data_IF_674188488101
#
_entry.id   IF_674188488101
#
_cell.length_a   1.000
_cell.length_b   1.000
_cell.length_c   1.000
_cell.angle_alpha   90.00
_cell.angle_beta   90.00
_cell.angle_gamma   90.00
#
_symmetry.space_group_name_H-M   'P 1'
#
loop_
_entity.id
_entity.type
_entity.pdbx_description
1 polymer ?
#
# COMPACT_ATOMS: atom_id res chain seq x y z
N UNK A 1 -44.07 35.33 -4.83
CA UNK A 1 -42.94 36.34 -3.97
C UNK A 1 -43.07 35.45 -2.18
N UNK A 2 -42.00 34.83 -2.56
CA UNK A 2 -41.36 33.74 -1.65
C UNK A 2 -40.46 35.06 -0.78
N UNK A 3 -40.79 35.31 0.60
CA UNK A 3 -40.17 35.91 1.58
C UNK A 3 -39.06 35.37 1.75
N UNK A 4 -37.70 35.75 0.85
CA UNK A 4 -36.27 35.34 1.71
C UNK A 4 -36.40 35.94 3.19
N UNK A 5 -36.20 34.93 4.45
CA UNK A 5 -36.04 35.08 5.85
C UNK A 5 -34.48 35.46 5.62
N UNK A 6 -33.75 36.67 5.98
CA UNK A 6 -32.52 36.66 6.44
C UNK A 6 -32.50 35.92 7.77
N UNK A 7 -31.34 35.22 7.60
CA UNK A 7 -30.70 34.32 8.57
C UNK A 7 -30.14 35.29 9.27
N UNK A 8 -30.44 35.61 10.91
CA UNK A 8 -30.33 36.47 11.64
C UNK A 8 -28.92 36.05 12.70
N UNK A 9 -27.71 35.77 12.52
CA UNK A 9 -26.50 35.45 13.35
C UNK A 9 -26.74 35.98 14.51
N UNK A 10 -26.71 34.85 15.61
CA UNK A 10 -27.35 35.18 17.00
C UNK A 10 -25.81 34.89 17.72
N UNK A 11 -25.06 34.78 17.49
CA UNK A 11 -23.43 34.65 18.56
C UNK A 11 -22.64 33.70 17.98
N UNK A 12 -21.28 33.95 18.81
CA UNK A 12 -20.20 32.59 18.55
C UNK A 12 -19.79 32.10 19.58
N UNK A 13 -19.69 31.19 20.16
CA UNK A 13 -19.08 30.55 21.82
C UNK A 13 -17.58 30.23 20.98
N UNK A 14 -16.55 29.77 21.86
CA UNK A 14 -15.48 28.98 21.88
C UNK A 14 -15.70 27.97 23.13
N UNK A 15 -15.06 26.65 22.65
CA UNK A 15 -15.30 25.69 23.45
C UNK A 15 -13.96 25.69 24.18
N UNK A 16 -13.46 25.76 25.22
CA UNK A 16 -12.08 25.39 25.81
C UNK A 16 -12.00 24.09 25.99
N UNK A 17 -10.77 22.95 25.44
CA UNK A 17 -10.95 21.73 26.29
C UNK A 17 -9.75 21.61 27.02
N UNK A 18 -9.17 20.99 28.33
CA UNK A 18 -8.92 20.81 29.37
C UNK A 18 -7.77 19.24 28.64
N UNK A 19 -6.67 20.29 28.08
CA UNK A 19 -5.28 19.61 27.56
C UNK A 19 -4.84 18.55 27.85
N UNK A 20 -4.77 18.39 28.83
CA UNK A 20 -3.87 16.88 29.82
C UNK A 20 -4.86 16.12 29.97
N UNK A 21 -6.41 16.48 30.28
CA UNK A 21 -7.30 15.29 30.43
C UNK A 21 -7.78 14.73 28.67
N UNK A 22 -7.45 15.59 27.97
CA UNK A 22 -7.45 15.17 26.55
C UNK A 22 -6.58 14.61 26.02
N UNK A 23 -4.98 14.70 26.16
CA UNK A 23 -3.97 13.84 26.32
C UNK A 23 -3.74 12.73 27.12
N UNK A 24 -4.53 12.46 27.98
CA UNK A 24 -4.62 10.91 28.95
C UNK A 24 -5.73 10.22 27.71
N UNK A 25 -6.65 11.02 27.63
CA UNK A 25 -7.87 9.91 26.80
C UNK A 25 -7.01 9.51 24.87
N UNK A 26 -6.34 10.62 24.80
CA UNK A 26 -5.88 10.50 23.02
C UNK A 26 -4.85 9.29 23.43
N UNK A 27 -4.05 9.20 24.81
CA UNK A 27 -2.89 8.13 25.04
C UNK A 27 -3.49 7.13 25.32
N UNK A 28 -4.83 6.70 26.10
CA UNK A 28 -5.28 5.94 26.41
C UNK A 28 -6.56 5.05 25.31
N UNK A 29 -6.93 5.72 24.52
CA UNK A 29 -7.82 5.78 23.13
C UNK A 29 -6.92 4.90 21.72
N UNK A 30 -5.88 5.62 21.48
CA UNK A 30 -5.52 5.93 19.86
C UNK A 30 -4.30 4.67 19.69
N UNK A 31 -3.74 3.54 20.53
CA UNK A 31 -3.02 3.25 19.69
C UNK A 31 -3.07 1.43 20.43
N UNK A 32 -3.39 0.82 20.85
CA UNK A 32 -3.62 -0.83 20.55
C UNK A 32 -2.81 -1.30 20.01
N UNK A 33 -1.63 -1.73 20.09
CA UNK A 33 -0.84 -2.41 19.65
C UNK A 33 0.74 -1.76 19.77
N UNK A 34 0.92 -2.84 20.08
CA UNK A 34 2.86 -3.03 20.38
C UNK A 34 3.81 -1.98 19.93
N UNK A 35 3.28 -2.09 18.80
CA UNK A 35 4.23 -1.37 17.53
C UNK A 35 3.98 -0.17 16.95
N UNK A 36 2.88 0.40 17.31
CA UNK A 36 2.42 1.61 16.80
C UNK A 36 2.94 3.01 16.88
N UNK A 37 3.90 2.87 18.06
CA UNK A 37 4.84 4.33 18.38
C UNK A 37 6.01 4.19 17.22
N UNK A 38 6.37 3.19 16.73
CA UNK A 38 7.50 2.88 16.26
C UNK A 38 7.04 3.45 13.93
N UNK A 39 5.44 3.19 14.09
CA UNK A 39 4.63 3.14 12.91
C UNK A 39 4.74 4.65 12.41
N UNK A 40 4.70 5.18 13.38
CA UNK A 40 3.97 7.00 13.82
C UNK A 40 5.34 7.61 13.48
N UNK A 41 6.40 7.19 14.11
CA UNK A 41 7.59 7.73 14.11
C UNK A 41 7.77 7.45 12.23
N UNK A 42 8.34 6.43 11.74
CA UNK A 42 8.37 5.84 10.44
C UNK A 42 7.44 7.06 9.34
N UNK A 43 6.37 7.18 9.57
CA UNK A 43 5.65 8.02 8.72
C UNK A 43 6.13 9.21 9.18
N UNK A 44 6.50 9.85 10.63
CA UNK A 44 7.18 11.53 10.96
C UNK A 44 7.74 11.39 10.26
N UNK A 45 9.11 10.30 9.68
CA UNK A 45 10.40 10.66 9.17
C UNK A 45 9.81 10.83 7.73
N UNK A 46 9.63 10.19 7.04
CA UNK A 46 8.38 10.07 5.26
C UNK A 46 7.91 11.23 5.14
N UNK A 47 7.05 11.68 5.94
CA UNK A 47 6.46 13.24 6.02
C UNK A 47 7.64 14.34 6.11
N UNK A 48 8.63 14.27 6.48
CA UNK A 48 9.68 14.54 6.86
C UNK A 48 10.87 14.69 5.54
N UNK A 49 10.05 14.32 4.72
CA UNK A 49 10.66 14.17 3.31
C UNK A 49 12.52 13.34 3.94
N UNK A 50 12.29 11.84 4.97
CA UNK A 50 13.44 11.34 4.68
C UNK A 50 13.76 10.53 3.16
N UNK A 51 15.53 10.49 3.50
CA UNK A 51 15.48 9.50 2.10
C UNK A 51 16.49 8.14 3.18
N UNK A 52 16.89 8.77 4.07
CA UNK A 52 17.16 7.63 4.97
C UNK A 52 16.69 7.30 6.27
N UNK A 53 16.38 6.59 6.86
CA UNK A 53 16.20 5.50 8.27
C UNK A 53 17.06 4.56 8.92
N UNK A 54 17.93 4.94 10.12
CA UNK A 54 18.46 3.44 10.84
C UNK A 54 18.66 3.37 11.74
N UNK A 55 17.66 2.28 12.32
CA UNK A 55 17.13 1.61 13.65
C UNK A 55 18.36 1.24 14.24
N UNK A 56 18.58 1.84 15.52
CA UNK A 56 19.75 0.37 16.24
C UNK A 56 18.90 0.39 17.41
N UNK A 57 18.82 -1.06 17.86
CA UNK A 57 18.56 -1.97 19.11
C UNK A 57 19.73 -1.26 20.01
N UNK A 58 19.23 -0.93 21.10
CA UNK A 58 20.49 -0.91 22.54
C UNK A 58 20.09 -1.81 23.42
N UNK A 59 20.84 -2.19 24.13
CA UNK A 59 20.24 -2.76 25.91
C UNK A 59 19.34 -1.77 26.50
N UNK A 60 19.44 -0.73 26.70
CA UNK A 60 18.70 -0.07 27.48
C UNK A 60 17.20 0.83 26.57
N UNK A 61 17.16 0.42 24.98
CA UNK A 61 16.35 1.33 24.41
C UNK A 61 16.28 0.82 23.09
N UNK A 62 16.12 1.69 22.50
CA UNK A 62 16.23 2.08 20.64
C UNK A 62 16.43 3.14 20.06
N UNK A 63 17.01 3.39 19.45
CA UNK A 63 17.45 4.90 18.83
C UNK A 63 17.07 4.75 16.97
N UNK A 64 16.43 5.90 16.85
CA UNK A 64 16.27 5.99 15.50
C UNK A 64 16.69 7.34 14.99
N UNK A 65 17.40 6.60 13.79
CA UNK A 65 17.78 8.50 13.24
C UNK A 65 17.54 8.82 11.65
N UNK A 66 17.22 9.80 11.10
CA UNK A 66 16.75 10.09 9.52
C UNK A 66 17.20 11.40 9.20
N UNK A 67 17.44 11.39 8.27
CA UNK A 67 17.82 12.66 7.13
C UNK A 67 16.61 13.68 6.70
N UNK A 68 16.00 13.34 6.96
CA UNK A 68 14.79 14.52 6.99
C UNK A 68 15.03 16.20 6.89
N UNK A 69 14.26 17.01 6.44
CA UNK A 69 14.22 18.42 6.60
C UNK A 69 14.66 18.78 8.24
N UNK A 70 14.35 17.77 9.06
CA UNK A 70 14.10 18.48 10.09
C UNK A 70 12.91 18.96 10.78
N UNK A 71 13.36 19.00 12.33
CA UNK A 71 11.69 20.08 12.93
C UNK A 71 12.47 21.53 13.64
N UNK A 72 11.80 22.25 14.20
CA UNK A 72 11.94 23.78 14.21
C UNK A 72 11.48 23.52 15.60
N UNK A 73 12.32 24.51 15.93
CA UNK A 73 12.65 24.48 17.86
C UNK A 73 11.05 24.76 18.44
N UNK A 74 10.39 25.59 17.90
CA UNK A 74 8.81 25.65 18.35
C UNK A 74 8.25 24.52 18.03
N UNK A 75 8.10 23.63 17.33
CA UNK A 75 7.50 22.21 17.09
C UNK A 75 7.44 21.27 18.30
N UNK A 76 8.64 21.28 18.86
CA UNK A 76 9.40 20.40 20.04
C UNK A 76 9.43 21.12 21.41
N UNK A 77 8.85 22.36 21.87
CA UNK A 77 8.97 23.01 22.91
C UNK A 77 7.24 23.09 23.09
N UNK A 78 6.09 22.38 22.58
CA UNK A 78 4.97 22.23 22.28
C UNK A 78 4.85 21.01 21.82
N UNK A 79 5.22 19.72 21.80
CA UNK A 79 4.82 18.70 20.80
C UNK A 79 3.79 18.15 20.89
N UNK A 80 2.59 18.51 21.45
CA UNK A 80 1.42 17.60 21.18
C UNK A 80 0.34 19.20 20.83
N UNK A 81 0.98 20.27 20.73
CA UNK A 81 0.07 21.44 20.07
C UNK A 81 -0.53 20.87 18.53
N UNK A 82 0.10 20.61 17.95
CA UNK A 82 -0.40 20.40 16.33
C UNK A 82 -1.07 18.74 17.09
N UNK A 83 -1.35 18.23 17.38
CA UNK A 83 -2.98 17.41 18.15
C UNK A 83 -4.54 17.99 18.01
N UNK A 84 -4.32 19.31 18.51
CA UNK A 84 -5.40 20.32 18.72
C UNK A 84 -5.81 21.47 17.29
N UNK A 85 -4.34 21.42 16.86
CA UNK A 85 -4.71 22.57 15.78
C UNK A 85 -5.77 21.90 14.30
N UNK A 86 -6.84 22.65 14.08
CA UNK A 86 -7.44 22.34 12.37
C UNK A 86 -6.33 21.56 11.49
N UNK A 87 -6.41 20.58 11.24
CA UNK A 87 -5.74 19.86 10.09
C UNK A 87 -5.20 20.73 9.03
N UNK A 88 -4.16 21.11 9.14
CA UNK A 88 -3.69 22.48 8.04
C UNK A 88 -2.51 21.21 6.95
N UNK A 89 -2.49 21.62 5.86
CA UNK A 89 -1.39 21.17 4.90
C UNK A 89 0.03 21.01 5.55
N UNK A 90 0.89 20.05 5.35
CA UNK A 90 1.94 20.67 5.77
C UNK A 90 2.17 19.86 7.60
N UNK A 91 1.25 20.04 8.42
CA UNK A 91 1.42 19.06 10.05
C UNK A 91 2.00 17.75 10.14
N UNK A 92 1.81 17.45 9.03
CA UNK A 92 1.43 15.57 9.41
C UNK A 92 2.75 14.77 9.66
N UNK A 93 3.91 15.38 9.42
CA UNK A 93 5.46 14.77 10.28
C UNK A 93 5.14 15.46 12.14
N UNK A 94 5.03 16.53 11.82
CA UNK A 94 4.99 16.70 13.51
C UNK A 94 3.90 15.92 14.17
N UNK A 95 2.82 15.92 13.01
CA UNK A 95 1.50 15.04 14.10
C UNK A 95 1.94 13.61 14.35
N UNK A 96 2.48 13.11 13.20
CA UNK A 96 2.81 11.51 13.41
C UNK A 96 4.09 11.62 14.83
N UNK A 97 4.92 12.39 14.49
CA UNK A 97 6.09 12.65 16.07
C UNK A 97 4.88 12.41 17.22
N UNK A 98 4.50 13.46 17.18
CA UNK A 98 4.08 13.92 18.47
C UNK A 98 3.08 12.36 19.01
N UNK A 99 2.39 11.46 18.12
CA UNK A 99 1.12 10.35 18.20
C UNK A 99 2.52 9.23 18.62
N UNK A 100 3.60 9.30 18.04
CA UNK A 100 4.83 8.48 18.61
C UNK A 100 5.39 8.26 19.39
N UNK A 101 5.09 9.58 20.56
CA UNK A 101 5.88 10.34 21.74
C UNK A 101 4.44 9.39 22.44
N UNK A 102 3.42 10.06 22.31
CA UNK A 102 2.25 10.02 23.08
C UNK A 102 2.31 8.73 23.08
N UNK A 103 2.17 7.50 22.59
CA UNK A 103 1.63 6.18 22.29
C UNK A 103 2.98 5.12 23.14
N UNK A 104 4.11 6.15 23.80
CA UNK A 104 5.05 5.34 24.14
C UNK A 104 4.89 5.70 25.76
N UNK A 105 4.10 6.64 26.06
CA UNK A 105 3.99 7.04 27.69
C UNK A 105 3.51 6.18 28.42
N UNK A 106 2.38 5.85 28.07
CA UNK A 106 1.43 4.12 28.93
C UNK A 106 2.46 3.55 29.44
N UNK A 107 3.66 2.90 28.86
CA UNK A 107 4.87 1.87 29.01
C UNK A 107 5.75 3.09 29.98
N UNK A 108 5.48 3.63 30.42
CA UNK A 108 6.57 4.62 31.72
C UNK A 108 7.78 4.36 31.26
N UNK A 109 8.45 4.97 29.99
CA UNK A 109 9.71 4.58 29.54
C UNK A 109 10.49 5.91 30.10
N UNK A 110 11.52 5.05 30.57
CA UNK A 110 12.82 6.32 31.36
C UNK A 110 13.06 8.14 30.70
N UNK A 111 13.02 7.82 29.48
CA UNK A 111 13.05 8.76 28.58
C UNK A 111 12.88 8.42 26.66
N UNK A 112 12.20 9.62 26.25
CA UNK A 112 12.25 9.48 24.90
C UNK A 112 12.49 11.01 24.57
N UNK A 113 13.89 11.40 23.83
CA UNK A 113 14.86 12.15 23.38
C UNK A 113 14.39 12.26 22.17
N UNK A 114 14.21 13.32 21.92
CA UNK A 114 14.31 14.02 20.39
C UNK A 114 14.82 15.09 20.06
N UNK A 115 16.59 14.81 19.29
CA UNK A 115 17.78 15.84 18.82
C UNK A 115 17.35 15.86 17.95
N UNK A 116 17.15 17.41 17.12
CA UNK A 116 17.03 17.94 16.15
C UNK A 116 17.54 19.18 16.25
N UNK A 117 17.10 20.08 14.91
CA UNK A 117 18.20 21.24 14.75
C UNK A 117 19.45 21.55 13.76
N UNK A 118 20.29 22.08 13.33
CA UNK A 118 21.29 22.26 12.40
C UNK A 118 22.72 22.25 13.39
N UNK A 119 23.30 22.03 12.96
CA UNK A 119 25.08 21.75 13.45
C UNK A 119 25.46 23.23 14.24
N UNK A 120 25.23 23.33 15.32
CA UNK A 120 26.02 24.12 16.07
C UNK A 120 24.56 25.07 16.74
N UNK A 121 23.10 24.52 16.55
CA UNK A 121 22.12 24.66 17.13
C UNK A 121 21.70 23.76 17.23
N UNK A 122 21.61 22.77 18.05
CA UNK A 122 21.18 21.31 18.58
C UNK A 122 20.04 21.71 19.37
N UNK A 123 19.23 20.95 19.58
CA UNK A 123 18.59 21.15 20.93
C UNK A 123 18.36 19.52 20.95
N UNK A 124 17.80 19.29 22.34
CA UNK A 124 17.23 17.93 22.82
C UNK A 124 15.76 18.50 23.59
N UNK A 125 14.82 17.41 23.29
CA UNK A 125 13.74 17.74 23.78
C UNK A 125 13.74 16.19 24.50
N UNK A 126 13.61 15.98 25.68
CA UNK A 126 13.40 15.49 26.51
C UNK A 126 12.24 15.29 26.98
N UNK A 127 11.22 13.81 27.03
CA UNK A 127 9.95 13.29 27.08
C UNK A 127 10.03 12.13 28.13
N UNK A 128 9.41 12.24 29.84
CA UNK A 128 9.31 10.85 30.41
C UNK A 128 7.28 10.96 30.80
N UNK A 129 7.17 12.26 31.14
CA UNK A 129 5.62 12.06 31.31
C UNK A 129 5.01 13.34 30.23
N UNK A 130 4.05 12.82 30.31
CA UNK A 130 2.69 13.97 29.86
C UNK A 130 3.04 15.43 30.36
N UNK A 131 2.90 15.78 31.29
CA UNK A 131 3.44 17.01 31.42
C UNK A 131 4.80 17.38 32.07
N UNK A 132 6.19 16.87 31.69
CA UNK A 132 7.25 16.62 31.69
C UNK A 132 8.30 16.65 30.51
N UNK A 133 8.16 17.82 30.07
CA UNK A 133 8.69 17.74 29.16
C UNK A 133 10.09 18.80 28.96
N UNK A 134 11.48 19.04 28.60
CA UNK A 134 12.51 19.64 29.07
C UNK A 134 12.97 19.47 27.51
N UNK A 135 13.26 20.98 27.09
CA UNK A 135 14.02 21.81 26.11
C UNK A 135 15.24 22.25 26.21
N UNK A 136 16.66 21.91 25.88
CA UNK A 136 18.28 22.41 26.39
C UNK A 136 18.73 22.20 24.72
N UNK A 137 19.36 23.24 24.46
CA UNK A 137 20.74 23.21 23.60
C UNK A 137 21.65 22.34 24.06
N UNK A 138 22.28 21.16 23.12
CA UNK A 138 23.09 20.47 23.10
C UNK A 138 24.08 20.76 21.69
N UNK A 139 25.35 20.24 22.15
CA UNK A 139 26.86 20.49 21.59
C UNK A 139 26.04 19.07 20.61
N UNK A 140 26.59 19.56 18.99
CA UNK A 140 26.81 18.72 18.33
C UNK A 140 26.76 18.69 16.78
N UNK A 141 27.01 18.18 16.04
CA UNK A 141 27.98 18.51 14.47
C UNK A 141 26.23 17.70 13.74
N UNK A 142 26.09 16.63 14.32
CA UNK A 142 24.89 16.00 13.40
C UNK A 142 23.68 16.17 13.16
N UNK A 143 23.53 16.30 11.51
CA UNK A 143 22.00 17.29 11.24
C UNK A 143 20.67 15.98 10.60
N UNK A 144 20.97 15.11 11.31
CA UNK A 144 20.16 14.39 11.07
C UNK A 144 18.85 14.29 12.80
N UNK A 145 17.88 13.90 12.31
CA UNK A 145 16.84 13.66 13.57
C UNK A 145 16.76 12.91 13.98
N UNK A 146 17.35 12.59 15.23
CA UNK A 146 17.61 11.57 16.25
C UNK A 146 16.66 11.29 17.30
N UNK A 147 15.86 9.82 17.17
CA UNK A 147 14.55 9.98 18.33
C UNK A 147 15.39 8.66 19.04
N UNK A 148 15.31 9.23 20.39
CA UNK A 148 15.89 7.94 21.20
C UNK A 148 14.82 7.80 22.15
N UNK A 149 14.24 6.54 22.41
CA UNK A 149 13.57 5.51 23.88
C UNK A 149 14.68 4.99 24.81
N UNK A 150 14.79 5.33 26.01
CA UNK A 150 15.23 5.01 27.01
C UNK A 150 14.20 3.88 27.78
N UNK A 151 14.06 2.68 27.97
CA UNK A 151 13.24 1.41 28.24
C UNK A 151 13.75 0.76 28.86
N UNK A 152 14.19 0.69 29.92
CA UNK A 152 14.84 -0.54 30.96
C UNK A 152 14.18 -1.47 31.38
N UNK A 153 12.32 -0.89 31.19
CA UNK A 153 11.84 -2.42 31.89
C UNK A 153 10.90 -3.51 30.67
N UNK A 154 11.14 -2.57 29.37
CA UNK A 154 10.33 -3.53 28.43
C UNK A 154 11.21 -3.83 27.00
N UNK A 155 12.70 -3.98 27.18
CA UNK A 155 13.41 -4.01 25.77
C UNK A 155 13.00 -5.05 24.71
N UNK A 156 12.50 -5.87 24.92
CA UNK A 156 11.61 -6.98 24.29
C UNK A 156 10.58 -6.89 23.13
N UNK A 157 9.51 -5.73 23.93
CA UNK A 157 8.64 -4.80 23.42
C UNK A 157 9.30 -4.14 21.93
N UNK A 158 10.34 -3.13 22.52
CA UNK A 158 10.76 -2.36 21.21
C UNK A 158 11.55 -2.97 20.42
N UNK A 159 12.12 -4.48 20.37
CA UNK A 159 12.46 -5.52 19.22
C UNK A 159 11.51 -5.87 18.51
N UNK A 160 10.42 -6.80 19.27
CA UNK A 160 8.88 -6.74 18.54
C UNK A 160 8.86 -5.79 17.57
N UNK A 161 8.71 -4.71 18.06
CA UNK A 161 8.10 -3.36 17.14
C UNK A 161 8.89 -3.70 16.19
N UNK A 162 10.39 -3.23 15.88
CA UNK A 162 11.42 -3.04 15.25
C UNK A 162 11.42 -4.39 14.30
N UNK A 163 11.21 -5.77 14.57
CA UNK A 163 11.25 -7.08 14.15
C UNK A 163 9.71 -6.94 12.60
N UNK A 164 8.60 -5.97 13.17
CA UNK A 164 7.49 -5.80 12.09
C UNK A 164 7.70 -4.55 10.90
N UNK A 165 8.83 -4.34 11.47
CA UNK A 165 9.28 -2.91 10.02
C UNK A 165 9.66 -3.80 9.01
N UNK A 166 9.57 -4.77 8.44
CA UNK A 166 9.99 -5.25 7.39
C UNK A 166 8.96 -5.45 6.40
N UNK A 167 7.75 -6.02 7.01
CA UNK A 167 6.57 -6.27 6.71
C UNK A 167 5.39 -5.05 6.52
N UNK A 168 5.50 -3.95 7.21
CA UNK A 168 5.09 -2.80 7.02
C UNK A 168 5.81 -1.40 6.54
N UNK A 169 7.15 -1.19 6.45
CA UNK A 169 7.48 -0.59 5.76
C UNK A 169 8.38 -0.79 4.57
N UNK A 170 7.91 -1.70 3.30
CA UNK A 170 8.41 -2.11 2.34
C UNK A 170 8.04 -1.58 1.42
N UNK A 171 6.68 -0.75 1.24
CA UNK A 171 6.54 0.50 0.38
C UNK A 171 7.10 2.02 0.75
N UNK A 172 8.14 1.81 1.85
CA UNK A 172 8.46 3.23 1.98
C UNK A 172 9.28 3.65 1.18
N UNK A 173 9.04 5.50 0.65
CA UNK A 173 10.46 5.65 -0.34
C UNK A 173 11.80 6.30 0.16
N UNK A 174 12.13 5.79 1.45
CA UNK A 174 13.00 6.50 2.09
C UNK A 174 13.72 4.99 2.40
N UNK A 175 14.89 4.54 2.49
CA UNK A 175 15.45 3.64 2.82
C UNK A 175 16.12 3.25 4.20
N UNK A 176 15.17 1.67 4.64
CA UNK A 176 15.27 1.86 5.90
C UNK A 176 16.36 0.84 6.57
N UNK A 177 17.34 0.81 7.45
CA UNK A 177 17.98 0.09 8.27
C UNK A 177 17.52 -0.28 9.41
N UNK A 178 18.32 -1.74 9.81
CA UNK A 178 18.17 -2.15 11.52
C UNK A 178 19.30 -3.04 11.29
N UNK A 179 20.12 -1.92 12.88
CA UNK A 179 21.03 -2.56 13.09
C UNK A 179 22.25 -2.70 11.74
N UNK A 180 22.16 -1.69 10.97
CA UNK A 180 22.81 -1.76 9.76
C UNK A 180 22.77 -2.55 8.32
N UNK A 181 21.51 -3.61 8.78
CA UNK A 181 21.18 -4.22 7.59
C UNK A 181 19.48 -3.47 6.81
N UNK A 182 19.23 -2.99 5.17
CA UNK A 182 18.57 -2.51 4.62
C UNK A 182 17.52 -3.82 5.00
N UNK A 183 15.96 -3.13 4.94
CA UNK A 183 14.81 -4.30 5.23
C UNK A 183 14.80 -4.37 3.57
N UNK A 184 14.13 -5.57 3.71
CA UNK A 184 13.25 -5.61 2.36
C UNK A 184 12.46 -4.57 2.06
N UNK A 185 12.09 -3.98 0.40
CA UNK A 185 11.39 -3.22 -0.23
C UNK A 185 10.55 -4.15 -1.36
N UNK A 186 9.03 -3.46 -1.79
CA UNK A 186 8.77 -4.15 -3.29
C UNK A 186 9.59 -3.55 -4.27
N UNK A 187 9.83 -4.56 -5.02
CA UNK A 187 9.15 -5.83 -5.12
C UNK A 187 10.30 -6.85 -4.40
N UNK A 188 9.35 -7.75 -3.55
CA UNK A 188 10.59 -8.44 -2.66
C UNK A 188 11.36 -9.14 -3.72
N UNK A 189 11.28 -9.59 -5.11
CA UNK A 189 12.13 -10.30 -5.31
C UNK A 189 12.10 -9.72 -7.02
N UNK A 190 13.27 -9.65 -7.36
CA UNK A 190 13.42 -9.07 -8.89
C UNK A 190 12.69 -9.69 -9.67
N UNK A 191 12.05 -11.12 -9.73
CA UNK A 191 11.59 -11.93 -10.73
C UNK A 191 9.77 -11.64 -10.17
N UNK A 192 9.25 -10.98 -9.50
CA UNK A 192 8.11 -10.68 -8.73
C UNK A 192 7.69 -9.89 -10.40
N UNK A 193 6.54 -10.37 -11.31
CA UNK A 193 5.72 -9.78 -12.00
C UNK A 193 5.28 -8.78 -11.68
N UNK A 194 5.29 -7.53 -11.98
CA UNK A 194 4.31 -6.40 -11.98
C UNK A 194 5.02 -5.25 -13.14
N UNK A 195 4.23 -4.02 -12.53
CA UNK A 195 4.67 -2.90 -13.14
C UNK A 195 4.71 -2.07 -11.63
N UNK A 196 5.65 -0.96 -12.04
CA UNK A 196 5.59 0.13 -11.10
C UNK A 196 4.51 1.21 -12.02
N UNK A 197 4.48 2.28 -10.49
CA UNK A 197 3.35 3.54 -11.17
C UNK A 197 3.73 4.25 -10.38
N UNK A 198 3.82 5.38 -10.80
CA UNK A 198 4.17 6.94 -9.45
C UNK A 198 3.90 8.00 -10.56
N UNK A 199 3.78 8.34 -9.28
CA UNK A 199 2.95 9.62 -9.49
C UNK A 199 2.78 10.65 -8.74
N UNK A 200 2.57 12.14 -8.31
CA UNK A 200 2.87 13.13 -7.32
C UNK A 200 2.43 12.61 -6.06
N UNK A 201 2.36 11.84 -4.90
CA UNK A 201 2.05 11.76 -3.98
C UNK A 201 1.39 10.15 -3.72
N UNK A 202 1.70 9.22 -4.86
CA UNK A 202 1.58 8.15 -4.89
C UNK A 202 2.54 7.19 -5.76
N UNK A 203 2.62 5.96 -5.18
CA UNK A 203 3.56 5.07 -5.90
C UNK A 203 2.61 3.53 -5.47
N UNK A 204 2.34 2.86 -6.70
CA UNK A 204 2.40 1.08 -6.72
C UNK A 204 3.71 0.66 -7.17
N UNK A 205 3.51 -0.97 -6.74
CA UNK A 205 3.50 -1.96 -7.09
C UNK A 205 2.65 -2.55 -7.48
N UNK A 206 1.93 -2.64 -8.55
CA UNK A 206 0.70 -3.49 -9.18
C UNK A 206 1.39 -4.83 -10.05
N UNK A 207 0.82 -6.39 -9.44
CA UNK A 207 1.29 -7.74 -9.99
C UNK A 207 -0.17 -8.19 -10.35
N UNK A 208 0.47 -9.36 -10.65
CA UNK A 208 -0.69 -10.52 -10.92
C UNK A 208 -0.99 -11.23 -9.74
N UNK A 209 -2.40 -11.38 -9.42
CA UNK A 209 -3.14 -12.18 -8.04
C UNK A 209 -2.33 -13.33 -7.93
N UNK A 210 -2.61 -14.30 -6.87
CA UNK A 210 -2.29 -15.52 -6.77
C UNK A 210 -2.95 -15.77 -7.54
N UNK A 211 -3.60 -17.39 -7.89
CA UNK A 211 -4.64 -17.95 -8.49
C UNK A 211 -5.52 -17.96 -8.00
N UNK A 212 -6.71 -17.91 -8.09
CA UNK A 212 -7.83 -18.34 -7.91
C UNK A 212 -8.42 -16.98 -7.26
N UNK A 213 -7.78 -15.69 -6.66
CA UNK A 213 -8.20 -14.96 -5.85
C UNK A 213 -9.35 -13.89 -5.99
N UNK A 214 -10.46 -14.19 -5.42
CA UNK A 214 -11.39 -13.80 -5.38
C UNK A 214 -12.10 -12.32 -6.00
N UNK A 215 -10.59 -11.80 -5.64
CA UNK A 215 -10.50 -10.27 -6.27
C UNK A 215 -9.45 -9.58 -6.07
N UNK A 216 -9.44 -8.09 -6.31
CA UNK A 216 -7.80 -7.46 -6.18
C UNK A 216 -7.78 -7.25 -4.85
N UNK A 217 -6.60 -7.51 -4.44
CA UNK A 217 -6.18 -7.28 -3.13
C UNK A 217 -4.99 -5.94 -2.81
N UNK A 218 -5.19 -4.89 -2.00
CA UNK A 218 -4.28 -4.18 -2.01
C UNK A 218 -4.09 -3.85 -0.54
N UNK A 219 -2.65 -4.00 -0.88
CA UNK A 219 -1.55 -3.79 1.01
C UNK A 219 -1.58 -1.79 0.31
N UNK A 220 -2.34 -1.36 1.18
CA UNK A 220 -2.28 -0.08 1.29
C UNK A 220 -1.57 0.84 2.25
N UNK A 221 -0.30 1.66 2.48
CA UNK A 221 0.71 2.00 3.03
C UNK A 221 0.51 3.77 2.84
N UNK A 222 0.55 4.69 3.94
CA UNK A 222 0.27 5.88 4.19
C UNK A 222 1.88 6.60 4.51
N UNK A 223 2.32 7.11 3.57
CA UNK A 223 3.78 8.04 4.07
C UNK A 223 4.65 6.89 4.99
N UNK A 224 4.58 5.28 3.71
CA UNK A 224 5.92 4.33 3.56
C UNK A 224 5.55 3.31 4.96
N UNK A 225 4.28 3.95 5.47
CA UNK A 225 3.83 2.38 6.15
C UNK A 225 2.30 1.83 6.28
N UNK A 226 2.23 1.00 5.82
CA UNK A 226 1.25 -0.37 5.71
C UNK A 226 0.09 -0.03 6.67
N UNK A 227 -1.17 0.46 6.48
CA UNK A 227 -2.17 0.77 6.83
C UNK A 227 -2.98 -0.45 7.04
N UNK A 228 -3.52 -1.16 6.49
CA UNK A 228 -4.45 -1.96 5.66
C UNK A 228 -4.93 -2.98 4.70
N UNK A 229 -4.73 -4.00 4.71
CA UNK A 229 -5.06 -4.40 3.67
C UNK A 229 -6.40 -4.58 2.59
N UNK A 230 -6.73 -4.29 1.72
CA UNK A 230 -8.37 -3.63 1.39
C UNK A 230 -9.23 -5.09 0.48
N UNK A 231 -9.65 -5.66 -0.20
CA UNK A 231 -10.31 -6.36 -1.47
C UNK A 231 -11.38 -5.36 -1.86
N UNK A 232 -10.77 -5.05 -2.92
CA UNK A 232 -11.67 -4.63 -4.20
C UNK A 232 -12.12 -5.92 -5.00
N UNK A 233 -13.86 -6.00 -5.17
CA UNK A 233 -14.24 -6.75 -5.82
C UNK A 233 -14.67 -6.12 -7.62
N UNK A 234 -15.06 -4.66 -7.69
CA UNK A 234 -15.25 -4.41 -8.79
C UNK A 234 -14.93 -3.89 -9.73
N UNK A 235 -13.18 -5.08 -9.53
CA UNK A 235 -12.19 -4.19 -10.86
C UNK A 235 -12.31 -5.46 -12.05
N UNK A 236 -12.17 -4.85 -12.91
CA UNK A 236 -12.40 -5.41 -14.40
C UNK A 236 -11.23 -6.93 -14.20
N UNK A 237 -10.27 -6.63 -13.69
CA UNK A 237 -8.82 -7.35 -13.59
C UNK A 237 -8.49 -6.89 -12.69
N UNK A 238 -8.33 -8.39 -12.05
CA UNK A 238 -7.75 -8.61 -10.46
C UNK A 238 -6.28 -8.28 -10.57
N UNK A 239 -6.27 -7.36 -9.43
CA UNK A 239 -4.21 -7.43 -9.19
C UNK A 239 -4.43 -7.56 -8.05
N UNK A 240 -2.83 -8.10 -7.43
CA UNK A 240 -1.94 -7.59 -6.29
C UNK A 240 -1.68 -6.08 -6.74
N UNK A 241 -2.27 -5.39 -5.49
CA UNK A 241 -1.20 -3.91 -5.49
C UNK A 241 -1.01 -3.87 -4.18
N UNK A 242 0.47 -3.27 -4.25
CA UNK A 242 1.07 -2.63 -2.85
C UNK A 242 1.46 -1.38 -3.23
N UNK A 243 0.55 -0.71 -2.63
CA UNK A 243 0.38 0.99 -2.26
C UNK A 243 0.62 1.77 -1.41
N UNK A 244 1.38 3.11 -1.99
CA UNK A 244 1.99 4.34 -0.71
C UNK A 244 1.24 5.25 -1.18
N UNK A 245 0.21 6.00 -0.65
CA UNK A 245 -0.48 7.11 -1.13
C UNK A 245 -0.69 8.39 -0.02
N UNK A 246 0.57 9.07 -0.55
CA UNK A 246 0.20 10.64 0.70
C UNK A 246 -0.81 11.41 1.20
N UNK A 247 -1.25 11.98 1.85
CA UNK A 247 -2.60 12.70 2.42
C UNK A 247 -3.64 11.47 1.96
N UNK A 248 -3.83 10.58 2.22
CA UNK A 248 -4.69 9.57 2.74
C UNK A 248 -5.41 9.85 4.01
N UNK A 249 -7.14 10.51 3.93
CA UNK A 249 -7.58 9.98 5.39
C UNK A 249 -7.84 8.84 5.74
N UNK A 250 -7.19 8.99 7.01
CA UNK A 250 -7.46 7.47 8.06
C UNK A 250 -8.18 7.77 9.11
N UNK A 251 -8.44 6.64 9.92
CA UNK A 251 -9.78 6.82 10.81
C UNK A 251 -8.87 7.05 11.90
N UNK A 252 -9.22 7.67 13.54
CA UNK A 252 -9.21 7.54 14.64
C UNK A 252 -7.92 7.14 15.47
N UNK A 253 -8.22 5.79 14.90
CA UNK A 253 -6.93 5.12 15.57
C UNK A 253 -5.71 5.04 14.41
N UNK A 254 -5.65 5.79 13.46
CA UNK A 254 -4.70 5.28 11.90
C UNK A 254 -4.74 4.16 11.28
N UNK A 255 -5.28 3.26 11.54
CA UNK A 255 -5.37 1.83 11.46
C UNK A 255 -6.19 1.36 9.82
N UNK A 256 -6.68 2.32 9.49
CA UNK A 256 -7.47 2.50 8.58
C UNK A 256 -7.98 2.92 7.72
N UNK A 257 -7.75 3.19 6.41
CA UNK A 257 -8.45 4.32 5.26
C UNK A 257 -9.95 5.33 5.58
N UNK A 258 -10.21 5.95 5.21
CA UNK A 258 -11.48 6.67 5.17
C UNK A 258 -12.12 6.64 4.07
N UNK A 259 -12.90 5.99 3.63
CA UNK A 259 -13.93 5.48 2.59
C UNK A 259 -14.21 6.78 1.70
N UNK A 260 -13.57 7.43 1.46
CA UNK A 260 -13.84 9.19 0.65
C UNK A 260 -13.62 8.85 -0.75
N UNK A 261 -13.63 10.34 -1.07
CA UNK A 261 -13.41 10.53 -2.69
C UNK A 261 -12.05 10.64 -3.05
N UNK A 262 -11.15 10.52 -1.51
CA UNK A 262 -9.36 10.48 -2.06
C UNK A 262 -9.01 9.14 -2.37
N UNK A 263 -9.97 8.54 -1.44
CA UNK A 263 -9.88 6.72 -1.76
C UNK A 263 -10.38 6.36 -2.40
N UNK A 264 -11.97 6.79 -3.14
CA UNK A 264 -12.35 6.65 -4.44
C UNK A 264 -11.34 6.38 -5.63
N UNK A 265 -10.58 7.95 -5.68
CA UNK A 265 -10.22 8.14 -6.55
C UNK A 265 -8.28 7.38 -6.83
N UNK A 266 -8.00 7.10 -5.76
CA UNK A 266 -6.20 6.13 -5.09
C UNK A 266 -7.12 4.71 -6.13
N UNK A 267 -8.66 4.19 -5.88
CA UNK A 267 -9.40 2.81 -6.25
C UNK A 267 -9.34 3.12 -7.86
N UNK A 268 -9.60 4.02 -8.32
CA UNK A 268 -9.75 4.51 -9.95
C UNK A 268 -8.45 3.71 -10.78
N UNK A 269 -7.30 4.71 -9.81
CA UNK A 269 -6.18 4.86 -10.76
C UNK A 269 -5.54 3.26 -10.35
N UNK A 270 -5.07 2.56 -9.59
CA UNK A 270 -5.01 0.64 -9.54
C UNK A 270 -6.10 0.45 -10.82
N UNK A 271 -7.08 0.54 -10.67
CA UNK A 271 -7.77 -0.04 -11.50
C UNK A 271 -7.52 0.40 -12.82
N UNK A 272 -7.43 1.63 -13.50
CA UNK A 272 -6.47 2.62 -14.33
C UNK A 272 -5.15 1.91 -15.13
N UNK A 273 -3.98 1.29 -14.27
CA UNK A 273 -3.48 0.43 -14.56
C UNK A 273 -2.89 -0.84 -14.56
N UNK A 274 -4.13 -1.43 -14.55
CA UNK A 274 -4.63 -2.83 -14.85
C UNK A 274 -4.22 -3.01 -16.48
N UNK A 275 -4.93 -2.32 -16.76
CA UNK A 275 -4.67 -2.34 -18.34
C UNK A 275 -3.26 -2.29 -19.06
N UNK A 276 -2.04 -1.83 -18.19
CA UNK A 276 -0.83 -1.78 -18.73
C UNK A 276 -0.39 -3.08 -18.06
N UNK A 277 -0.30 -3.53 -16.99
CA UNK A 277 -0.02 -4.99 -16.64
C UNK A 277 -0.43 -5.70 -17.65
N UNK A 278 -1.49 -5.71 -18.18
CA UNK A 278 -2.37 -7.19 -18.90
C UNK A 278 -1.24 -6.70 -20.63
N UNK A 279 -1.55 -5.95 -21.01
CA UNK A 279 -0.39 -5.22 -22.25
C UNK A 279 0.91 -6.37 -21.98
N UNK A 280 1.26 -5.36 -20.56
CA UNK A 280 3.27 -6.10 -20.48
C UNK A 280 2.92 -7.74 -20.02
N UNK A 281 2.00 -8.05 -19.54
CA UNK A 281 2.20 -9.88 -19.58
C UNK A 281 1.65 -10.55 -21.12
N UNK A 282 0.62 -9.69 -21.92
CA UNK A 282 0.25 -10.92 -22.73
C UNK A 282 1.86 -10.64 -23.93
N UNK A 283 2.02 -9.19 -23.90
CA UNK A 283 3.33 -9.11 -24.53
C UNK A 283 4.93 -9.93 -24.70
N UNK A 284 4.97 -10.58 -23.00
CA UNK A 284 5.72 -11.47 -22.72
C UNK A 284 5.96 -12.64 -23.05
N UNK A 285 3.96 -13.17 -22.98
CA UNK A 285 3.86 -13.92 -23.17
C UNK A 285 3.76 -14.95 -24.84
N UNK A 286 3.92 -13.36 -25.77
CA UNK A 286 3.95 -13.53 -27.14
C UNK A 286 5.80 -13.57 -27.34
N UNK A 287 6.65 -13.65 -26.34
CA UNK A 287 7.92 -13.79 -26.30
C UNK A 287 8.35 -14.72 -26.19
N UNK A 288 7.82 -15.57 -24.78
CA UNK A 288 8.09 -16.58 -24.25
C UNK A 288 7.91 -18.13 -24.52
N UNK A 289 9.14 -18.98 -24.47
CA UNK A 289 8.82 -20.51 -24.35
C UNK A 289 7.82 -21.01 -23.07
N UNK A 290 7.29 -22.20 -23.38
CA UNK A 290 6.76 -22.99 -22.86
C UNK A 290 7.46 -23.42 -21.65
N UNK A 291 7.07 -23.18 -20.18
CA UNK A 291 7.99 -23.55 -19.01
C UNK A 291 8.54 -23.16 -17.83
N UNK A 292 8.06 -21.25 -18.12
CA UNK A 292 8.38 -20.40 -16.77
C UNK A 292 6.99 -20.48 -16.05
N UNK A 293 7.17 -20.63 -14.53
CA UNK A 293 5.57 -20.29 -13.60
C UNK A 293 5.05 -19.23 -13.91
N UNK A 294 5.72 -18.23 -14.16
CA UNK A 294 5.11 -16.76 -14.58
C UNK A 294 3.84 -16.90 -16.37
N UNK A 295 4.53 -17.59 -16.97
CA UNK A 295 3.27 -17.70 -18.23
C UNK A 295 2.24 -18.19 -17.76
N UNK A 296 2.48 -19.39 -17.23
CA UNK A 296 1.02 -19.87 -16.55
C UNK A 296 0.47 -19.16 -15.60
N UNK A 297 0.76 -18.14 -14.63
CA UNK A 297 0.07 -17.49 -13.95
C UNK A 297 -0.41 -16.31 -14.91
N UNK A 298 0.37 -15.79 -15.51
CA UNK A 298 -0.15 -14.52 -16.71
C UNK A 298 -1.35 -14.91 -17.70
N UNK A 299 -0.89 -16.24 -18.08
CA UNK A 299 -2.14 -16.89 -19.19
C UNK A 299 -3.69 -17.16 -18.20
N UNK A 300 -3.46 -17.64 -16.80
CA UNK A 300 -4.63 -17.54 -16.59
C UNK A 300 -5.59 -16.70 -16.11
N UNK A 301 -4.57 -15.34 -15.98
CA UNK A 301 -5.15 -13.95 -15.06
C UNK A 301 -5.64 -13.69 -16.79
N UNK A 302 -4.98 -13.20 -17.33
CA UNK A 302 -5.14 -13.16 -19.01
C UNK A 302 -6.39 -13.69 -19.75
N UNK A 303 -6.60 -15.22 -19.34
CA UNK A 303 -8.00 -15.70 -19.69
C UNK A 303 -9.07 -15.24 -18.59
N UNK A 304 -8.96 -15.02 -17.44
CA UNK A 304 -10.41 -14.68 -16.51
C UNK A 304 -10.39 -13.31 -17.29
N UNK A 305 -9.13 -12.36 -17.36
CA UNK A 305 -9.62 -10.92 -17.89
C UNK A 305 -10.13 -11.31 -19.17
N UNK A 306 -9.84 -11.70 -20.31
CA UNK A 306 -10.52 -11.89 -21.53
C UNK A 306 -12.08 -12.53 -21.34
N UNK A 307 -12.40 -13.04 -20.61
CA UNK A 307 -13.61 -13.90 -20.14
C UNK A 307 -14.19 -12.71 -20.00
N UNK A 308 -14.54 -11.80 -18.71
CA UNK A 308 -14.85 -10.68 -18.51
C UNK A 308 -15.16 -9.65 -20.01
N UNK A 309 -13.67 -9.41 -20.39
CA UNK A 309 -14.21 -8.09 -20.79
C UNK A 309 -14.56 -8.35 -22.52
N UNK A 310 -14.00 -9.57 -23.39
CA UNK A 310 -14.16 -9.66 -24.72
C UNK A 310 -15.76 -10.46 -24.79
N UNK A 311 -16.33 -9.63 -25.50
CA UNK A 311 -17.38 -9.83 -26.70
C UNK A 311 -17.63 -10.14 -27.97
N UNK A 312 -16.88 -9.31 -28.79
CA UNK A 312 -17.01 -10.15 -30.49
C UNK A 312 -15.73 -9.57 -30.97
N UNK A 313 -15.26 -10.07 -31.81
CA UNK A 313 -13.85 -9.39 -32.79
C UNK A 313 -14.03 -7.99 -32.77
N UNK A 314 -15.19 -7.77 -33.53
CA UNK A 314 -15.57 -6.53 -34.41
C UNK A 314 -16.13 -5.55 -33.07
N UNK A 315 -16.78 -5.61 -32.60
CA UNK A 315 -17.31 -4.42 -31.74
C UNK A 315 -15.74 -4.33 -30.26
N UNK A 316 -14.83 -5.36 -30.19
CA UNK A 316 -13.87 -4.85 -29.19
C UNK A 316 -12.77 -4.72 -30.55
N UNK A 317 -12.09 -4.44 -31.62
CA UNK A 317 -11.58 -3.79 -32.56
C UNK A 317 -11.19 -2.37 -31.74
N UNK A 318 -11.69 -1.50 -31.29
CA UNK A 318 -11.72 -0.16 -30.81
C UNK A 318 -10.66 0.06 -29.54
N UNK A 319 -10.89 -0.88 -28.81
CA UNK A 319 -10.34 -0.95 -27.61
C UNK A 319 -8.91 -2.17 -27.87
N UNK A 320 -7.61 -0.77 -27.51
CA UNK A 320 -6.26 -1.64 -27.61
C UNK A 320 -5.85 -2.64 -27.07
N UNK A 321 -6.36 -2.99 -25.61
CA UNK A 321 -6.53 -3.67 -24.99
C UNK A 321 -6.80 -4.88 -25.22
N UNK A 322 -8.45 -4.74 -25.61
CA UNK A 322 -9.24 -6.17 -26.13
C UNK A 322 -8.46 -6.94 -27.27
N UNK A 323 -8.11 -5.61 -28.59
CA UNK A 323 -7.64 -6.57 -29.35
C UNK A 323 -6.26 -7.27 -29.41
N UNK A 324 -5.19 -6.90 -28.14
CA UNK A 324 -4.15 -7.50 -27.69
C UNK A 324 -4.60 -8.63 -26.86
N UNK A 325 -5.79 -8.81 -25.97
CA UNK A 325 -6.18 -10.29 -25.64
C UNK A 325 -6.90 -10.77 -26.55
N UNK A 326 -7.51 -10.53 -27.70
CA UNK A 326 -8.05 -11.41 -29.28
C UNK A 326 -7.12 -11.87 -29.95
N UNK A 327 -5.83 -11.29 -29.81
CA UNK A 327 -4.14 -12.09 -30.23
C UNK A 327 -3.21 -12.65 -29.39
N UNK A 328 -3.74 -12.75 -28.03
CA UNK A 328 -2.79 -13.45 -27.36
C UNK A 328 -2.58 -14.70 -27.24
N UNK A 329 -1.46 -15.87 -27.40
CA UNK A 329 -1.55 -17.08 -27.56
C UNK A 329 -2.10 -17.71 -26.17
N UNK A 330 -3.28 -17.27 -25.77
CA UNK A 330 -3.58 -17.91 -24.54
C UNK A 330 -3.61 -19.51 -23.98
N UNK A 331 -4.07 -19.98 -25.14
CA UNK A 331 -4.80 -21.30 -25.72
C UNK A 331 -4.18 -22.49 -26.00
N UNK A 332 -3.72 -23.84 -24.79
CA UNK A 332 -2.44 -24.67 -25.42
C UNK A 332 -3.64 -25.26 -26.61
N UNK A 333 -3.01 -26.02 -27.27
CA UNK A 333 -3.34 -27.30 -28.17
C UNK A 333 -2.33 -28.26 -28.17
N UNK A 334 -3.22 -29.89 -28.24
CA UNK A 334 -2.95 -31.02 -28.06
C UNK A 334 -1.51 -31.28 -28.48
N UNK A 335 -1.31 -30.54 -29.71
CA UNK A 335 -0.61 -31.39 -30.65
C UNK A 335 0.79 -29.97 -31.46
N UNK A 336 0.08 -28.89 -30.63
CA UNK A 336 0.51 -27.73 -31.56
C UNK A 336 0.61 -26.54 -30.68
N UNK A 337 1.47 -25.47 -31.00
CA UNK A 337 1.54 -24.15 -30.68
C UNK A 337 0.43 -23.62 -29.58
N UNK A 338 0.74 -23.24 -28.50
CA UNK A 338 -0.59 -22.05 -28.05
C UNK A 338 -1.17 -21.10 -29.00
N UNK A 339 -2.19 -21.07 -29.29
CA UNK A 339 -3.21 -20.11 -30.06
C UNK A 339 -3.87 -19.45 -29.33
N UNK A 340 -4.33 -18.24 -30.13
CA UNK A 340 -5.51 -16.96 -29.81
C UNK A 340 -6.56 -17.30 -29.81
N UNK A 341 -7.64 -16.51 -29.44
CA UNK A 341 -9.20 -16.33 -29.10
C UNK A 341 -9.40 -16.50 -30.40
N UNK A 342 -8.78 -15.18 -31.64
CA UNK A 342 -8.94 -15.06 -33.07
C UNK A 342 -8.64 -15.90 -34.12
N UNK A 343 -7.12 -16.96 -33.57
CA UNK A 343 -6.83 -18.25 -34.45
C UNK A 343 -8.23 -19.48 -34.37
N UNK A 344 -8.58 -19.21 -32.82
CA UNK A 344 -9.38 -20.34 -32.61
C UNK A 344 -10.69 -19.91 -33.11
N UNK A 345 -11.01 -19.06 -33.12
CA UNK A 345 -12.30 -18.56 -34.03
C UNK A 345 -12.45 -18.34 -35.39
N UNK A 346 -11.22 -18.16 -36.10
CA UNK A 346 -10.98 -18.54 -37.71
C UNK A 346 -11.20 -19.99 -38.03
N UNK A 347 -10.71 -20.46 -37.07
CA UNK A 347 -10.59 -21.95 -37.40
C UNK A 347 -11.68 -22.67 -36.98
N UNK A 348 -12.57 -22.01 -36.10
CA UNK A 348 -14.28 -22.69 -35.73
C UNK A 348 -15.15 -22.50 -37.36
N UNK A 349 -14.65 -21.49 -37.95
CA UNK A 349 -15.34 -20.47 -39.06
C UNK A 349 -15.32 -21.57 -40.21
N UNK A 350 -13.83 -21.86 -40.60
CA UNK A 350 -13.54 -23.23 -41.43
C UNK A 350 -13.86 -24.32 -41.51
N UNK A 351 -14.06 -25.25 -40.20
CA UNK A 351 -13.63 -26.80 -39.70
C UNK A 351 -15.13 -26.81 -39.06
N UNK A 352 -15.80 -26.04 -38.66
CA UNK A 352 -17.14 -26.20 -37.99
C UNK A 352 -17.38 -26.77 -36.40
N UNK A 353 -15.63 -26.96 -36.11
CA UNK A 353 -15.37 -27.49 -34.46
C UNK A 353 -13.72 -26.98 -34.19
N UNK A 354 -13.71 -26.90 -32.72
CA UNK A 354 -12.66 -26.36 -32.23
C UNK A 354 -12.37 -27.75 -31.24
N UNK A 355 -11.14 -28.23 -31.39
CA UNK A 355 -10.48 -29.20 -30.29
C UNK A 355 -9.68 -28.26 -29.50
N UNK A 356 -9.81 -28.04 -27.89
CA UNK A 356 -9.26 -27.71 -26.90
C UNK A 356 -8.70 -28.72 -26.07
N UNK A 357 -7.56 -28.89 -25.68
CA UNK A 357 -7.35 -29.82 -24.28
C UNK A 357 -7.34 -28.62 -23.11
N UNK A 358 -8.04 -29.27 -22.19
CA UNK A 358 -8.46 -28.34 -20.55
C UNK A 358 -7.22 -29.39 -19.83
N UNK A 359 -6.12 -28.52 -19.08
CA UNK A 359 -5.38 -28.76 -17.88
C UNK A 359 -6.24 -28.73 -16.87
N UNK A 360 -6.65 -29.96 -16.61
CA UNK A 360 -7.26 -30.30 -14.73
C UNK A 360 -6.22 -29.69 -13.78
N UNK A 361 -7.04 -28.67 -12.67
CA UNK A 361 -6.37 -28.65 -11.75
C UNK A 361 -5.63 -29.58 -10.96
N UNK A 362 -6.33 -30.90 -10.77
CA UNK A 362 -5.78 -31.94 -9.79
C UNK A 362 -4.67 -32.93 -10.84
N UNK A 363 -3.88 -33.15 -10.51
CA UNK A 363 -2.37 -33.71 -10.74
C UNK A 363 -3.34 -35.38 -10.75
N UNK A 364 -4.08 -35.71 -11.61
CA UNK A 364 -4.81 -37.22 -12.00
C UNK A 364 -5.69 -36.98 -12.75
N UNK A 365 -6.52 -35.74 -13.06
CA UNK A 365 -7.93 -35.49 -13.92
C UNK A 365 -7.31 -35.46 -15.26
N UNK A 366 -7.72 -36.88 -15.52
CA UNK A 366 -7.98 -36.84 -17.43
C UNK A 366 -8.06 -35.45 -18.13
N UNK A 367 -6.94 -35.66 -19.10
CA UNK A 367 -6.97 -34.51 -20.02
C UNK A 367 -8.09 -34.45 -21.03
N UNK A 368 -9.41 -33.88 -20.37
CA UNK A 368 -10.29 -33.69 -21.65
C UNK A 368 -9.87 -32.73 -22.70
N UNK A 369 -10.13 -33.17 -23.70
CA UNK A 369 -10.29 -32.31 -25.24
C UNK A 369 -11.81 -31.91 -25.32
N UNK A 370 -12.40 -30.88 -24.90
CA UNK A 370 -13.49 -29.99 -24.75
C UNK A 370 -13.50 -29.80 -26.88
N UNK A 371 -15.04 -29.95 -27.17
CA UNK A 371 -14.83 -29.63 -28.92
C UNK A 371 -16.10 -29.20 -28.45
N UNK A 372 -16.22 -27.80 -29.17
CA UNK A 372 -17.60 -26.85 -29.13
C UNK A 372 -17.35 -27.04 -30.89
N UNK A 373 -18.86 -27.25 -30.61
CA UNK A 373 -19.61 -27.35 -32.26
C UNK A 373 -20.41 -26.23 -32.72
N UNK A 374 -21.20 -25.38 -31.41
CA UNK A 374 -21.65 -24.24 -31.60
C UNK A 374 -21.33 -22.99 -31.10
N UNK A 375 -21.40 -21.66 -31.80
CA UNK A 375 -20.72 -20.67 -31.23
C UNK A 375 -21.06 -19.95 -30.27
N UNK A 376 -22.57 -20.53 -29.25
CA UNK A 376 -23.14 -20.50 -27.87
C UNK A 376 -22.27 -21.59 -27.17
N UNK A 377 -21.96 -22.82 -27.42
CA UNK A 377 -20.90 -23.50 -26.41
C UNK A 377 -19.50 -22.65 -26.53
N UNK A 378 -19.09 -21.95 -27.49
CA UNK A 378 -17.83 -21.44 -27.22
C UNK A 378 -17.63 -20.15 -26.50
N UNK A 379 -18.61 -19.37 -26.56
CA UNK A 379 -19.15 -18.11 -25.45
C UNK A 379 -19.44 -18.70 -23.83
N UNK A 380 -19.70 -20.45 -23.84
CA UNK A 380 -20.04 -20.89 -22.54
C UNK A 380 -18.60 -21.31 -22.54
N UNK A 381 -17.91 -22.02 -23.02
CA UNK A 381 -16.78 -22.36 -22.86
C UNK A 381 -16.00 -21.07 -22.63
N UNK A 382 -15.93 -19.97 -23.06
CA UNK A 382 -15.26 -18.72 -22.15
C UNK A 382 -15.72 -18.55 -20.90
N UNK A 383 -17.29 -17.93 -21.09
CA UNK A 383 -17.93 -18.08 -19.74
C UNK A 383 -17.17 -19.58 -18.61
N UNK A 384 -17.10 -20.92 -18.86
CA UNK A 384 -16.78 -21.47 -17.77
C UNK A 384 -15.50 -21.57 -17.49
N UNK A 385 -14.49 -20.85 -18.26
CA UNK A 385 -13.08 -21.15 -17.88
C UNK A 385 -12.80 -19.48 -17.22
N UNK A 386 -13.78 -18.99 -17.11
CA UNK A 386 -13.97 -17.37 -16.25
C UNK A 386 -14.82 -17.67 -14.32
N UNK A 387 -15.08 -18.71 -14.44
CA UNK A 387 -15.59 -19.15 -13.13
C UNK A 387 -15.68 -20.64 -13.02
N UNK A 388 -14.28 -21.15 -12.62
CA UNK A 388 -14.45 -22.28 -11.63
C UNK A 388 -13.75 -22.30 -10.56
N UNK A 389 -14.26 -21.46 -9.14
CA UNK A 389 -13.16 -21.52 -7.86
C UNK A 389 -12.74 -22.53 -7.80
#
# INVERSE_FOLDING_TARGET
MEEDGEAVWVGGGSFKVDREKALEKLSAFRLAGEHRFLEAWMRAAVANEATRVDLRLRPDGLTMEFDGRGFKADDLKEPYGVLFEKEKEKTEDRRYLALGILSLLPDKPGAVDVFYGAPGQRLRTTVSRLDAETTVPVDGEERNTLLRVVSLERPQRLRSAAGKLPGICAMSPARIFIDGVEIPRYPRRAEEPGAWVEEPGFRAWIGLPEDGSPGSFVELSVDGVRLDWIRMDDHDARVIAHVDASGLSMNADHSKPVLNDRFRALSNRIQNAAPALAALAAGRLKKAFDGDPWNVRARLWLRDLAARRLTNPETDADDALNRELWDCPLYRRAEAPPASLRELLTREHEDGSIRCVMEGRESGAEKGTVICRERGEFNELIARFAVRD
#
